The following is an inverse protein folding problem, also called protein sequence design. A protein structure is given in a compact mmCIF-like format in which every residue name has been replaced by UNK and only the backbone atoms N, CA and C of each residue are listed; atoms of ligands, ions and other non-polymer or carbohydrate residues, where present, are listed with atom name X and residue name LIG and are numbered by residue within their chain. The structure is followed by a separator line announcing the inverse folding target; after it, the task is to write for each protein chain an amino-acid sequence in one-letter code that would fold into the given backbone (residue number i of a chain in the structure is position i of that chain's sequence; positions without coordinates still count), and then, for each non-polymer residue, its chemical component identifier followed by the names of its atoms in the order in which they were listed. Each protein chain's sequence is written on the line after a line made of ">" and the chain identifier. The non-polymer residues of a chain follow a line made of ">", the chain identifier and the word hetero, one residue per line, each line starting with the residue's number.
data_IF_299478860075
#
_entry.id   IF_299478860075
#
_cell.length_a   1.000
_cell.length_b   1.000
_cell.length_c   1.000
_cell.angle_alpha   90.00
_cell.angle_beta   90.00
_cell.angle_gamma   90.00
#
_symmetry.space_group_name_H-M   'P 1'
#
loop_
_entity.id
_entity.type
_entity.pdbx_description
1 polymer ?
#
# COMPACT_ATOMS: atom_id res chain seq x y z
N UNK A 1 4.41 -24.41 8.86
CA UNK A 1 5.04 -23.59 8.16
C UNK A 1 4.07 -22.97 8.14
N UNK A 2 4.03 -21.52 8.90
CA UNK A 2 3.47 -20.10 8.96
C UNK A 2 2.90 -19.75 7.76
N UNK A 3 2.35 -19.77 7.02
CA UNK A 3 2.05 -19.00 5.78
C UNK A 3 1.35 -17.73 5.85
N UNK A 4 1.70 -17.53 7.33
CA UNK A 4 1.12 -15.82 7.23
C UNK A 4 3.10 -14.79 7.28
N UNK A 5 4.07 -15.88 7.31
CA UNK A 5 5.33 -14.73 6.53
C UNK A 5 5.96 -14.40 5.40
N UNK A 6 4.49 -14.07 4.80
CA UNK A 6 4.46 -13.33 3.70
C UNK A 6 4.39 -12.22 3.48
N UNK A 7 5.51 -11.48 4.25
CA UNK A 7 5.71 -9.99 4.07
C UNK A 7 5.72 -9.53 2.74
N UNK A 8 4.53 -8.55 2.53
CA UNK A 8 4.22 -7.69 1.26
C UNK A 8 5.59 -7.20 0.48
N UNK A 9 6.80 -7.90 -0.04
CA UNK A 9 7.75 -7.54 -1.21
C UNK A 9 6.68 -7.25 -1.94
N UNK A 10 6.33 -5.76 -1.90
CA UNK A 10 6.25 -4.65 -3.16
C UNK A 10 4.86 -3.69 -3.08
N UNK A 11 4.62 -3.43 -3.97
CA UNK A 11 2.72 -2.38 -4.04
C UNK A 11 1.97 -3.08 -4.41
N UNK A 12 2.37 -4.75 -4.54
CA UNK A 12 1.42 -5.88 -5.26
C UNK A 12 0.15 -6.40 -3.86
N UNK A 13 -0.89 -5.26 -3.50
CA UNK A 13 -1.90 -5.60 -2.82
C UNK A 13 -3.06 -6.17 -3.24
N UNK A 14 -2.99 -6.36 -4.67
CA UNK A 14 -4.04 -7.06 -5.23
C UNK A 14 -3.79 -8.22 -5.07
N UNK A 15 -2.29 -8.93 -5.41
CA UNK A 15 -1.96 -10.55 -5.32
C UNK A 15 -2.02 -10.76 -3.25
N UNK A 16 -1.46 -10.03 -2.50
CA UNK A 16 -2.23 -10.55 -1.42
C UNK A 16 -3.69 -11.07 -0.85
N UNK A 17 -4.65 -9.86 -1.51
CA UNK A 17 -6.02 -9.46 -0.76
C UNK A 17 -6.67 -10.88 -1.90
N UNK A 18 -6.24 -11.77 -3.33
CA UNK A 18 -6.81 -12.95 -3.56
C UNK A 18 -5.89 -13.87 -3.02
N UNK A 19 -4.72 -13.63 -2.46
CA UNK A 19 -3.76 -14.88 -2.05
C UNK A 19 -4.80 -15.23 -0.51
N UNK A 20 -5.15 -14.34 0.44
CA UNK A 20 -5.85 -14.14 1.43
C UNK A 20 -7.22 -14.73 1.83
N UNK A 21 -8.50 -14.27 -0.16
CA UNK A 21 -8.78 -14.54 -0.31
C UNK A 21 -9.80 -15.93 -0.23
N UNK A 22 -8.10 -16.46 -1.44
CA UNK A 22 -8.33 -17.86 -1.53
C UNK A 22 -7.78 -18.76 -0.69
N UNK A 23 -7.23 -18.35 0.43
CA UNK A 23 -6.81 -19.30 1.88
C UNK A 23 -8.15 -19.37 2.55
N UNK A 24 -8.90 -18.16 2.52
CA UNK A 24 -9.88 -17.96 3.63
C UNK A 24 -11.17 -18.87 2.89
N UNK A 25 -11.00 -18.95 1.87
CA UNK A 25 -12.48 -20.14 1.77
C UNK A 25 -11.65 -21.40 1.60
N UNK A 26 -10.03 -22.04 1.29
CA UNK A 26 -10.29 -23.30 1.00
C UNK A 26 -9.91 -23.29 2.68
N UNK A 27 -9.55 -22.36 3.85
CA UNK A 27 -9.96 -22.72 5.04
C UNK A 27 -11.14 -22.33 5.89
N UNK A 28 -12.78 -23.04 4.90
CA UNK A 28 -14.18 -22.23 5.30
C UNK A 28 -14.39 -22.69 6.39
N UNK A 29 -13.80 -22.70 7.84
CA UNK A 29 -14.10 -23.52 8.77
C UNK A 29 -12.67 -22.48 9.92
N UNK A 30 -11.79 -21.88 10.00
CA UNK A 30 -10.15 -21.35 10.43
C UNK A 30 -10.92 -19.60 10.77
N UNK A 31 -11.68 -19.18 10.58
CA UNK A 31 -12.05 -17.94 11.09
C UNK A 31 -13.67 -17.40 11.48
N UNK A 32 -13.18 -17.06 13.17
CA UNK A 32 -14.43 -17.34 14.17
C UNK A 32 -15.98 -16.62 13.75
N UNK A 33 -15.46 -15.43 13.28
CA UNK A 33 -15.94 -14.86 12.43
C UNK A 33 -15.47 -13.70 11.72
N UNK A 34 -16.39 -12.50 10.99
CA UNK A 34 -15.81 -11.68 10.35
C UNK A 34 -14.80 -10.96 10.82
N UNK A 35 -14.93 -10.19 12.06
CA UNK A 35 -14.03 -9.73 12.58
C UNK A 35 -12.24 -10.19 13.10
N UNK A 36 -12.66 -11.63 13.31
CA UNK A 36 -11.33 -12.37 13.38
C UNK A 36 -10.65 -12.49 11.94
N UNK A 37 -11.32 -12.61 10.78
CA UNK A 37 -11.13 -12.28 9.22
C UNK A 37 -10.42 -11.05 9.19
N UNK A 38 -10.82 -9.87 9.58
CA UNK A 38 -10.15 -8.36 9.51
C UNK A 38 -9.02 -8.33 10.33
N UNK A 39 -8.96 -8.55 11.27
CA UNK A 39 -7.92 -8.50 12.20
C UNK A 39 -6.56 -9.44 11.76
N UNK A 40 -6.95 -10.28 11.29
CA UNK A 40 -5.53 -10.96 10.48
C UNK A 40 -5.27 -10.82 9.15
N UNK A 41 -6.48 -10.13 8.08
CA UNK A 41 -5.80 -9.42 6.83
C UNK A 41 -5.14 -8.16 7.20
N UNK A 42 -5.34 -7.00 8.36
CA UNK A 42 -4.75 -5.68 8.58
C UNK A 42 -3.28 -6.49 9.04
N UNK A 43 -3.15 -7.34 10.13
CA UNK A 43 -1.87 -7.67 10.11
C UNK A 43 -1.05 -8.38 9.07
N UNK A 44 -1.42 -8.85 8.49
CA UNK A 44 -0.29 -8.44 7.32
C UNK A 44 -0.38 -7.60 6.32
N UNK A 45 -0.86 -6.63 6.25
CA UNK A 45 -0.56 -5.11 6.10
C UNK A 45 0.46 -4.54 5.87
N UNK A 46 1.52 -4.03 4.52
CA UNK A 46 2.61 -3.14 5.14
C UNK A 46 2.60 -1.77 6.13
N UNK A 47 3.44 -2.01 6.86
CA UNK A 47 3.81 -0.97 7.52
C UNK A 47 3.40 0.41 7.54
N UNK A 48 3.29 0.94 6.39
CA UNK A 48 3.22 1.96 5.53
C UNK A 48 1.66 2.52 5.17
N UNK A 49 0.91 1.86 5.29
CA UNK A 49 -0.55 1.93 5.37
C UNK A 49 -1.46 1.17 6.94
N UNK A 50 -0.79 -0.07 7.46
CA UNK A 50 -1.65 -0.77 8.59
C UNK A 50 -1.54 0.79 9.45
N UNK A 51 -1.13 1.36 10.26
CA UNK A 51 -1.77 2.02 11.37
C UNK A 51 -2.85 3.03 10.84
N UNK A 52 -2.87 3.80 9.68
CA UNK A 52 -3.97 4.25 9.08
C UNK A 52 -5.54 3.15 8.77
N UNK A 53 -5.29 2.28 8.39
CA UNK A 53 -6.26 1.08 8.10
C UNK A 53 -7.03 0.43 9.85
N UNK A 54 -6.08 0.05 10.55
CA UNK A 54 -6.29 -0.14 12.20
C UNK A 54 -7.00 1.41 12.34
N UNK A 55 -6.83 2.41 12.26
CA UNK A 55 -7.51 3.85 12.66
C UNK A 55 -8.92 3.48 11.94
N UNK A 56 -9.06 3.46 10.66
CA UNK A 56 -10.72 3.97 10.19
C UNK A 56 -11.48 2.33 10.72
N UNK A 57 -11.25 1.52 11.77
CA UNK A 57 -11.87 0.25 12.37
C UNK A 57 -12.70 0.17 11.29
N UNK A 58 -11.87 -1.17 10.47
CA UNK A 58 -13.04 -1.44 9.19
C UNK A 58 -13.85 -2.94 9.88
N UNK A 59 -15.83 -2.67 9.62
CA UNK A 59 -15.72 -3.53 10.02
C UNK A 59 -16.34 -5.11 9.15
N UNK A 60 -16.06 -4.70 8.12
CA UNK A 60 -15.88 -5.58 6.87
C UNK A 60 -14.87 -5.90 6.37
N UNK A 61 -14.71 -7.43 6.17
CA UNK A 61 -13.50 -7.57 5.42
C UNK A 61 -12.99 -6.62 3.63
N UNK A 62 -14.21 -5.77 3.10
CA UNK A 62 -14.86 -5.20 1.88
C UNK A 62 -14.17 -4.29 2.08
N UNK A 63 -14.71 -3.39 3.41
CA UNK A 63 -13.97 -1.94 4.27
C UNK A 63 -12.90 -2.01 4.18
N UNK A 64 -11.92 -3.06 4.52
CA UNK A 64 -10.40 -3.36 4.81
C UNK A 64 -9.53 -2.90 3.56
N UNK A 65 -10.40 -3.93 2.88
CA UNK A 65 -10.10 -3.97 1.49
C UNK A 65 -9.75 -2.57 0.44
N UNK A 66 -11.16 -2.09 0.55
CA UNK A 66 -11.05 -0.71 0.04
C UNK A 66 -10.32 0.32 0.47
N UNK A 67 -10.49 0.39 2.21
CA UNK A 67 -9.39 1.57 2.57
C UNK A 67 -7.71 1.17 2.34
N UNK A 68 -7.36 0.16 2.53
CA UNK A 68 -6.04 -0.29 2.08
C UNK A 68 -6.22 -0.06 0.74
N UNK A 69 -6.58 -0.51 -0.41
CA UNK A 69 -6.08 0.14 -1.85
C UNK A 69 -6.46 1.51 -2.02
N UNK A 70 -7.53 2.20 -1.31
CA UNK A 70 -7.42 3.82 -1.75
C UNK A 70 -6.30 4.99 -1.54
N UNK A 71 -5.50 4.15 0.29
CA UNK A 71 -4.29 4.37 0.83
C UNK A 71 -2.84 4.23 0.18
N UNK A 72 -2.73 3.00 -0.10
CA UNK A 72 -1.76 2.80 -1.66
C UNK A 72 -1.71 3.85 -2.62
N UNK A 73 -2.90 3.63 -3.25
CA UNK A 73 -3.04 4.62 -4.77
C UNK A 73 -2.94 6.04 -4.13
N UNK A 74 -3.22 6.70 -3.25
CA UNK A 74 -3.06 7.86 -2.80
C UNK A 74 -1.21 8.68 -2.37
N UNK A 75 -0.96 7.61 -1.81
CA UNK A 75 0.40 7.51 -1.91
C UNK A 75 1.42 7.34 -2.60
N UNK A 76 0.98 6.64 -4.35
CA UNK A 76 1.50 6.40 -5.45
C UNK A 76 1.46 8.03 -6.08
N UNK A 77 0.26 7.92 -6.45
CA UNK A 77 -0.33 9.28 -7.03
C UNK A 77 0.86 10.78 -5.98
N UNK A 78 1.11 10.79 -4.57
CA UNK A 78 1.70 11.50 -4.05
C UNK A 78 3.44 11.68 -4.32
N UNK A 79 3.78 10.55 -4.59
CA UNK A 79 5.04 9.87 -5.01
C UNK A 79 5.49 10.69 -6.19
N UNK A 80 4.18 9.75 -7.26
CA UNK A 80 4.50 10.47 -8.70
C UNK A 80 4.47 12.27 -8.75
N UNK A 81 3.67 12.43 -7.92
CA UNK A 81 3.44 14.16 -8.18
C UNK A 81 5.16 14.76 -7.56
N UNK A 82 5.83 14.64 -6.59
CA UNK A 82 6.71 14.98 -5.87
C UNK A 82 8.24 14.84 -7.04
N UNK A 83 7.85 13.44 -7.45
CA UNK A 83 9.04 12.83 -8.44
C UNK A 83 8.87 13.93 -9.82
N UNK A 84 7.78 14.38 -10.60
CA UNK A 84 7.68 15.15 -11.51
C UNK A 84 8.00 16.92 -10.64
N UNK A 85 7.47 17.11 -10.13
CA UNK A 85 8.12 17.79 -9.65
C UNK A 85 9.68 18.64 -9.19
N UNK A 86 10.43 17.54 -9.02
CA UNK A 86 12.14 17.48 -8.36
C UNK A 86 12.39 17.15 -9.95
N UNK A 87 11.90 16.37 -10.28
CA UNK A 87 12.34 16.39 -12.21
C UNK A 87 12.48 18.09 -12.84
N UNK A 88 11.53 18.70 -12.90
CA UNK A 88 10.95 19.93 -13.14
C UNK A 88 12.07 20.94 -12.65
N UNK A 89 12.46 21.02 -11.24
CA UNK A 89 13.79 21.56 -10.56
C UNK A 89 14.95 21.29 -11.07
N UNK A 90 15.29 20.21 -11.42
CA UNK A 90 16.80 19.86 -11.49
C UNK A 90 17.01 19.99 -12.97
N UNK A 91 16.51 20.53 -14.21
CA UNK A 91 15.91 20.85 -15.44
C UNK A 91 16.39 22.60 -15.78
N UNK A 92 15.67 23.31 -14.54
CA UNK A 92 15.99 24.71 -14.76
C UNK A 92 17.14 25.35 -14.05
N UNK A 93 17.72 24.24 -13.27
CA UNK A 93 19.05 24.63 -12.32
C UNK A 93 20.71 24.16 -13.66
N UNK A 94 20.37 23.13 -14.18
CA UNK A 94 21.29 23.06 -15.28
C UNK A 94 20.82 24.07 -16.52
N UNK A 95 19.83 25.21 -16.89
CA UNK A 95 19.56 25.36 -17.87
C UNK A 95 20.83 27.23 -16.94
N UNK A 96 20.55 27.29 -15.81
CA UNK A 96 20.97 28.56 -15.26
C UNK A 96 22.92 28.57 -15.26
N UNK A 97 23.28 27.59 -15.13
CA UNK A 97 24.33 26.91 -14.59
C UNK A 97 25.85 27.08 -15.79
N UNK A 98 24.98 26.77 -17.16
CA UNK A 98 25.42 27.09 -18.11
C UNK A 98 25.88 28.11 -18.59
N UNK A 99 25.10 29.09 -18.60
CA UNK A 99 24.74 30.68 -19.36
C UNK A 99 25.86 31.42 -18.73
N UNK A 100 26.12 31.06 -17.29
CA UNK A 100 26.71 31.79 -16.36
C UNK A 100 28.51 31.38 -16.48
N UNK A 101 28.78 30.16 -17.16
CA UNK A 101 30.03 29.78 -17.43
C UNK A 101 30.83 30.33 -19.06
N UNK A 102 30.01 31.39 -19.26
CA UNK A 102 30.35 31.57 -20.87
C UNK A 102 30.71 33.22 -20.95
N UNK A 103 30.51 33.83 -20.16
CA UNK A 103 30.97 35.44 -19.51
C UNK A 103 32.27 35.28 -18.95
#
# INVERSE_FOLDING_TARGET
>A
MEIWELKVKGTDLASYTQRFQELALLCGRMFSGEFDMVEKYVGGLPDMIHGSVVASKPKTMQEAIEIATELMDKKVHTFAERKTASKRKLENTSRTTRNQQQQ
#
